data_IF_748563063960
#
_entry.id   IF_748563063960
#
_cell.length_a   1.000
_cell.length_b   1.000
_cell.length_c   1.000
_cell.angle_alpha   90.00
_cell.angle_beta   90.00
_cell.angle_gamma   90.00
#
_symmetry.space_group_name_H-M   'P 1'
#
loop_
_entity.id
_entity.type
_entity.pdbx_description
1 polymer ?
#
# COMPACT_ATOMS: atom_id res chain seq x y z
N UNK A 1 -14.43 -23.95 45.11
CA UNK A 1 -13.09 -23.27 44.95
C UNK A 1 -13.38 -22.18 45.36
N UNK A 2 -12.02 -22.33 46.37
CA UNK A 2 -11.59 -21.14 47.46
C UNK A 2 -11.73 -20.05 46.57
N UNK A 3 -11.60 -18.51 46.91
CA UNK A 3 -11.98 -17.27 46.55
C UNK A 3 -10.65 -16.61 46.07
N UNK A 4 -9.73 -17.81 47.17
CA UNK A 4 -8.16 -17.34 46.62
C UNK A 4 -7.75 -18.25 44.97
N UNK A 5 -8.12 -19.08 44.99
CA UNK A 5 -7.57 -20.09 43.97
C UNK A 5 -8.77 -19.26 42.42
N UNK A 6 -9.82 -19.02 42.54
CA UNK A 6 -10.68 -17.43 41.73
C UNK A 6 -10.12 -16.78 40.90
N UNK A 7 -9.20 -15.67 42.22
CA UNK A 7 -8.34 -14.89 42.24
C UNK A 7 -7.19 -15.02 41.12
N UNK A 8 -6.87 -16.27 41.52
CA UNK A 8 -5.48 -16.77 40.87
C UNK A 8 -5.68 -17.33 39.17
N UNK A 9 -6.87 -17.67 38.93
CA UNK A 9 -7.08 -18.33 37.79
C UNK A 9 -7.42 -17.20 36.65
N UNK A 10 -8.18 -15.85 37.51
CA UNK A 10 -8.90 -14.73 36.88
C UNK A 10 -7.01 -13.96 36.44
N UNK A 11 -6.17 -14.17 36.95
CA UNK A 11 -5.04 -13.42 36.62
C UNK A 11 -4.48 -14.07 35.46
N UNK A 12 -4.47 -15.15 35.38
CA UNK A 12 -3.77 -15.98 34.47
C UNK A 12 -4.41 -16.12 33.39
N UNK A 13 -5.40 -16.22 32.85
CA UNK A 13 -6.62 -15.71 32.19
C UNK A 13 -6.70 -14.82 31.68
N UNK A 14 -5.90 -13.88 32.38
CA UNK A 14 -6.22 -12.00 31.86
C UNK A 14 -5.14 -11.88 30.79
N UNK A 15 -3.92 -12.71 31.70
CA UNK A 15 -2.44 -12.52 31.03
C UNK A 15 -2.25 -12.81 30.11
N UNK A 16 -3.19 -14.20 29.39
CA UNK A 16 -3.03 -15.11 28.18
C UNK A 16 -3.74 -14.42 27.24
N UNK A 17 -4.91 -13.97 27.34
CA UNK A 17 -5.57 -12.82 26.07
C UNK A 17 -5.16 -11.51 26.26
N UNK A 18 -3.91 -11.11 27.20
CA UNK A 18 -2.93 -10.02 26.51
C UNK A 18 -1.94 -10.25 25.34
N UNK A 19 -1.02 -11.70 26.10
CA UNK A 19 -0.50 -11.90 25.38
C UNK A 19 -1.09 -12.35 24.02
N UNK A 20 -2.07 -13.08 23.57
CA UNK A 20 -2.58 -13.23 22.83
C UNK A 20 -3.33 -12.21 21.40
N UNK A 21 -3.89 -11.08 22.38
CA UNK A 21 -4.24 -9.62 21.91
C UNK A 21 -2.87 -9.20 21.32
N UNK A 22 -2.07 -9.29 21.98
CA UNK A 22 -0.02 -8.35 21.36
C UNK A 22 0.25 -8.96 20.24
N UNK A 23 -0.05 -10.51 20.22
CA UNK A 23 0.71 -11.36 19.20
C UNK A 23 -0.24 -11.16 17.71
N UNK A 24 -1.76 -11.26 18.09
CA UNK A 24 -2.67 -11.00 17.13
C UNK A 24 -1.80 -9.12 16.23
N UNK A 25 -1.90 -8.38 17.31
CA UNK A 25 -1.45 -7.13 16.93
C UNK A 25 -0.15 -7.04 16.15
N UNK A 26 0.98 -7.69 16.60
CA UNK A 26 2.31 -7.74 15.49
C UNK A 26 1.83 -8.64 14.50
N UNK A 27 1.08 -9.81 14.24
CA UNK A 27 0.55 -10.10 12.84
C UNK A 27 -0.15 -9.58 12.26
N UNK A 28 -0.93 -8.21 11.98
CA UNK A 28 -1.52 -7.88 11.47
C UNK A 28 -0.54 -6.49 10.51
N UNK A 29 0.85 -6.43 11.11
CA UNK A 29 1.19 -5.49 10.75
C UNK A 29 2.78 -5.83 9.70
N UNK A 30 3.18 -6.88 10.04
CA UNK A 30 4.37 -7.13 8.64
C UNK A 30 3.68 -8.03 7.81
N UNK A 31 3.96 -7.28 6.56
CA UNK A 31 4.37 -7.94 5.21
C UNK A 31 3.32 -8.08 4.25
N UNK A 32 2.45 -7.03 3.95
CA UNK A 32 1.08 -6.94 3.44
C UNK A 32 2.06 -6.54 2.08
N UNK A 33 2.43 -7.42 0.91
CA UNK A 33 2.68 -7.29 -0.17
C UNK A 33 1.20 -6.71 -0.94
N UNK A 34 1.34 -5.78 -1.95
CA UNK A 34 -0.10 -5.24 -2.31
C UNK A 34 0.42 -3.66 -2.89
N UNK A 35 -0.73 -3.26 -3.49
CA UNK A 35 -1.17 -2.00 -3.64
C UNK A 35 -2.52 -1.50 -2.83
N UNK A 36 -2.07 -0.47 -2.09
CA UNK A 36 -2.88 0.13 -0.93
C UNK A 36 -3.22 2.00 -1.53
N UNK A 37 -4.37 2.15 -1.77
CA UNK A 37 -4.69 3.71 -1.81
C UNK A 37 -5.72 3.81 -0.68
N UNK A 38 -4.86 5.37 0.05
CA UNK A 38 -5.83 5.85 0.56
C UNK A 38 -6.80 7.13 0.62
N UNK A 39 -7.42 6.99 0.26
CA UNK A 39 -8.73 8.32 -0.28
C UNK A 39 -9.86 8.46 0.90
N UNK A 40 -9.09 9.56 1.68
CA UNK A 40 -9.96 10.05 2.97
C UNK A 40 -11.46 11.31 2.09
N UNK A 41 -10.89 12.02 1.00
CA UNK A 41 -12.03 12.41 0.19
C UNK A 41 -13.05 11.90 -0.29
N UNK A 42 -13.12 10.79 0.18
CA UNK A 42 -14.35 9.90 -0.71
C UNK A 42 -14.16 9.28 -2.22
N UNK A 43 -15.23 9.55 -2.95
CA UNK A 43 -14.37 9.34 -4.55
C UNK A 43 -13.68 10.25 -5.79
N UNK A 44 -12.67 10.38 -6.21
CA UNK A 44 -12.68 10.90 -7.44
C UNK A 44 -12.73 10.40 -8.61
N UNK A 45 -13.61 10.79 -9.56
CA UNK A 45 -13.43 10.68 -10.60
C UNK A 45 -12.82 11.33 -11.54
N UNK A 46 -11.82 10.63 -12.06
CA UNK A 46 -10.29 10.22 -12.08
C UNK A 46 -9.56 9.36 -12.73
N UNK A 47 -9.32 8.84 -13.55
CA UNK A 47 -8.33 7.28 -14.00
C UNK A 47 -7.20 7.93 -13.64
N UNK A 48 -6.78 6.18 -12.69
CA UNK A 48 -5.49 6.76 -12.18
C UNK A 48 -4.87 5.18 -12.55
N UNK A 49 -4.09 4.61 -13.26
CA UNK A 49 -3.09 3.61 -13.73
C UNK A 49 -2.09 3.49 -12.76
N UNK A 50 -1.43 2.63 -11.87
CA UNK A 50 -0.16 2.50 -11.22
C UNK A 50 0.59 0.97 -12.48
N UNK A 51 1.46 1.09 -13.29
CA UNK A 51 2.14 0.44 -13.80
C UNK A 51 4.11 0.24 -13.13
N UNK A 52 4.11 -1.42 -13.62
CA UNK A 52 5.44 -1.69 -13.38
C UNK A 52 6.31 -1.74 -14.38
N UNK A 53 7.05 -0.65 -14.88
CA UNK A 53 7.61 -0.36 -16.28
C UNK A 53 9.40 -1.26 -16.15
N UNK A 54 9.15 -2.10 -17.39
CA UNK A 54 10.18 -3.08 -17.52
C UNK A 54 11.09 -1.83 -18.93
N UNK A 55 11.93 -2.28 -19.13
CA UNK A 55 12.64 -2.03 -20.49
C UNK A 55 11.84 -1.87 -21.78
N UNK A 56 11.52 -2.80 -21.86
CA UNK A 56 10.74 -3.08 -23.44
C UNK A 56 9.33 -3.75 -23.08
N UNK A 57 8.54 -3.67 -22.20
CA UNK A 57 7.16 -4.01 -21.35
C UNK A 57 6.48 -3.31 -20.24
N UNK A 58 5.30 -3.14 -20.14
CA UNK A 58 4.50 -2.94 -19.30
C UNK A 58 3.44 -3.48 -18.41
N UNK A 59 3.39 -3.46 -16.98
CA UNK A 59 2.58 -4.52 -16.55
C UNK A 59 1.76 -3.55 -15.34
N UNK A 60 0.68 -4.11 -16.07
CA UNK A 60 -0.36 -3.14 -15.35
C UNK A 60 -0.90 -3.23 -13.56
N UNK A 61 -0.63 -3.06 -13.01
CA UNK A 61 -0.77 -3.66 -11.12
C UNK A 61 -2.15 -2.90 -10.70
N UNK A 62 -2.29 -1.86 -11.07
CA UNK A 62 -3.82 -1.05 -10.53
C UNK A 62 -4.28 -0.69 -11.61
N UNK A 63 -5.51 -0.50 -12.35
CA UNK A 63 -6.53 0.49 -12.89
C UNK A 63 -8.02 0.61 -12.74
N UNK A 64 -8.27 2.00 -12.66
CA UNK A 64 -9.39 2.21 -12.44
C UNK A 64 -9.72 3.83 -12.77
N UNK A 65 -11.07 3.77 -13.04
CA UNK A 65 -11.68 4.82 -13.24
C UNK A 65 -12.12 5.97 -12.51
N UNK A 66 -11.58 5.86 -11.32
CA UNK A 66 -11.89 6.74 -10.17
C UNK A 66 -11.08 6.47 -8.89
N UNK A 67 -10.36 7.42 -8.32
CA UNK A 67 -9.14 7.15 -6.91
C UNK A 67 -10.39 7.13 -5.85
N UNK A 68 -10.23 5.73 -5.09
CA UNK A 68 -11.09 5.71 -4.05
C UNK A 68 -10.12 4.53 -3.17
N UNK A 69 -10.50 4.11 -2.26
CA UNK A 69 -9.99 4.04 -1.05
C UNK A 69 -9.56 2.11 -1.30
N UNK A 70 -8.76 1.63 -1.70
CA UNK A 70 -8.59 0.09 -1.74
C UNK A 70 -7.49 -0.73 -1.31
N UNK A 71 -7.64 -2.22 -1.01
CA UNK A 71 -6.38 -2.87 -1.06
C UNK A 71 -6.21 -4.06 -1.93
N UNK A 72 -5.45 -4.00 -2.96
CA UNK A 72 -4.95 -4.72 -4.02
C UNK A 72 -4.17 -5.57 -3.65
N UNK A 73 -3.79 -7.14 -3.26
CA UNK A 73 -3.07 -7.42 -3.73
C UNK A 73 -2.34 -7.81 -5.07
N UNK A 74 -0.85 -7.87 -5.16
CA UNK A 74 0.14 -7.76 -5.92
C UNK A 74 0.45 -9.37 -6.30
N UNK A 75 -0.16 -9.99 -7.77
CA UNK A 75 -0.38 -11.48 -7.62
C UNK A 75 1.25 -11.52 -8.17
N UNK A 76 1.53 -12.79 -7.87
CA UNK A 76 3.16 -13.15 -8.18
C UNK A 76 3.15 -13.54 -9.46
N UNK A 77 3.35 -12.22 -10.90
CA UNK A 77 4.27 -12.99 -11.97
C UNK A 77 5.52 -13.31 -12.03
N UNK A 78 6.09 -13.70 -13.23
CA UNK A 78 7.21 -14.28 -13.41
C UNK A 78 7.88 -12.88 -14.24
N UNK A 79 8.94 -12.41 -13.14
CA UNK A 79 10.07 -11.23 -13.24
C UNK A 79 10.57 -11.14 -14.80
N UNK A 80 10.57 -9.96 -15.29
CA UNK A 80 11.23 -9.95 -16.65
C UNK A 80 12.67 -8.96 -16.91
N UNK A 81 13.06 -8.44 -15.14
CA UNK A 81 14.48 -8.27 -15.48
C UNK A 81 14.20 -7.19 -13.95
N UNK A 82 15.07 -6.20 -14.15
CA UNK A 82 15.13 -4.74 -13.29
C UNK A 82 13.88 -3.89 -14.22
N UNK A 83 13.11 -2.85 -13.06
CA UNK A 83 11.84 -1.86 -13.50
C UNK A 83 12.13 -0.96 -12.84
N UNK A 84 10.75 -0.05 -13.24
CA UNK A 84 10.48 0.97 -12.08
C UNK A 84 8.82 0.71 -11.90
N UNK A 85 8.35 1.79 -10.64
CA UNK A 85 7.02 1.73 -10.62
C UNK A 85 6.50 2.95 -11.05
N UNK A 86 5.52 3.72 -11.90
CA UNK A 86 4.50 4.31 -12.00
C UNK A 86 3.41 5.06 -11.79
N UNK A 87 3.10 6.25 -11.57
CA UNK A 87 1.79 6.09 -11.53
C UNK A 87 0.84 7.15 -12.62
N UNK A 88 -0.01 6.94 -13.34
CA UNK A 88 -0.44 7.89 -14.13
C UNK A 88 -2.11 8.36 -13.53
N UNK A 89 -2.39 9.63 -14.11
CA UNK A 89 -3.42 10.20 -13.93
C UNK A 89 -3.38 11.55 -15.01
N UNK A 90 -4.69 12.04 -15.48
CA UNK A 90 -4.77 12.72 -16.59
C UNK A 90 -4.02 12.30 -17.80
N UNK A 91 -3.32 11.53 -18.01
CA UNK A 91 -2.58 10.83 -19.22
C UNK A 91 -0.95 11.09 -18.44
N UNK A 92 -0.57 11.90 -17.95
CA UNK A 92 0.74 12.20 -17.38
C UNK A 92 1.13 11.18 -16.20
N UNK A 93 2.22 10.80 -16.86
CA UNK A 93 3.24 9.26 -15.95
C UNK A 93 4.10 9.69 -15.06
N UNK A 94 3.90 9.68 -13.34
CA UNK A 94 4.91 9.97 -12.98
C UNK A 94 5.58 9.14 -12.41
N UNK A 95 7.04 8.99 -12.01
CA UNK A 95 7.35 7.34 -11.73
C UNK A 95 7.77 7.81 -9.94
N UNK A 96 7.12 6.48 -9.02
CA UNK A 96 7.10 6.15 -7.88
C UNK A 96 8.57 5.93 -7.57
N UNK A 97 9.13 4.67 -8.13
CA UNK A 97 10.60 4.50 -7.57
C UNK A 97 11.29 4.27 -8.86
N UNK A 98 12.17 4.36 -9.20
CA UNK A 98 13.08 4.04 -10.66
C UNK A 98 13.83 2.84 -10.98
N UNK A 99 13.74 2.53 -9.41
CA UNK A 99 14.34 0.98 -10.06
C UNK A 99 13.95 -0.02 -8.54
N UNK A 100 13.74 -1.37 -9.37
CA UNK A 100 13.03 -2.48 -8.70
C UNK A 100 14.17 -3.38 -9.04
N UNK A 101 14.52 -4.36 -8.30
CA UNK A 101 15.47 -5.63 -8.50
C UNK A 101 14.43 -6.85 -9.34
N UNK A 102 15.71 -6.91 -10.45
CA UNK A 102 14.90 -8.11 -11.07
C UNK A 102 14.63 -9.44 -10.29
N UNK A 103 14.53 -9.86 -9.34
CA UNK A 103 14.23 -10.54 -7.99
C UNK A 103 13.06 -10.50 -7.16
N UNK A 104 12.64 -8.79 -6.73
CA UNK A 104 11.68 -8.65 -6.38
C UNK A 104 10.52 -8.70 -7.03
N UNK A 105 9.92 -10.00 -6.27
CA UNK A 105 8.56 -10.17 -6.60
C UNK A 105 7.50 -9.77 -5.84
N UNK A 106 7.74 -9.40 -4.47
CA UNK A 106 7.07 -9.13 -3.46
C UNK A 106 7.66 -7.22 -3.25
N UNK A 107 6.69 -6.79 -3.08
CA UNK A 107 6.31 -5.48 -2.53
C UNK A 107 4.74 -4.87 -1.83
N UNK A 108 4.88 -3.76 -1.40
CA UNK A 108 4.49 -2.77 -1.24
C UNK A 108 4.02 -1.30 -1.21
N UNK A 109 3.30 -0.66 -2.28
CA UNK A 109 2.80 0.65 -2.71
C UNK A 109 1.44 1.10 -1.87
N UNK A 110 1.75 2.20 -0.46
CA UNK A 110 0.64 2.71 -0.54
C UNK A 110 0.88 3.92 -0.99
N UNK A 111 -0.75 4.55 -1.89
CA UNK A 111 -0.41 6.19 -2.49
C UNK A 111 -1.68 6.39 -1.32
N UNK A 112 -1.14 7.76 -0.87
CA UNK A 112 -2.35 8.17 0.27
C UNK A 112 -2.64 9.84 -1.01
N UNK A 113 -4.00 10.09 -1.40
CA UNK A 113 -4.10 10.94 -1.58
C UNK A 113 -4.32 12.22 -0.36
N UNK A 114 -2.77 13.25 -0.66
CA UNK A 114 -2.57 13.87 0.27
C UNK A 114 -3.77 15.56 0.22
N UNK A 115 -3.87 15.98 -0.78
CA UNK A 115 -4.83 17.00 -1.03
C UNK A 115 -5.44 16.85 -2.76
N UNK A 116 -6.48 16.93 -2.60
CA UNK A 116 -7.34 17.42 -3.75
C UNK A 116 -8.65 18.59 -4.34
N UNK A 117 -8.22 19.30 -4.99
CA UNK A 117 -8.60 20.77 -5.25
C UNK A 117 -9.73 20.63 -6.30
N UNK A 118 -10.93 20.22 -6.46
CA UNK A 118 -11.78 20.35 -7.30
C UNK A 118 -11.89 21.10 -8.78
N UNK A 119 -11.92 22.61 -8.16
CA UNK A 119 -11.70 23.56 -9.14
C UNK A 119 -10.55 23.85 -9.87
N UNK A 120 -9.23 23.09 -9.36
CA UNK A 120 -8.71 23.28 -10.92
C UNK A 120 -7.92 21.99 -10.72
N UNK A 121 -8.77 20.87 -10.25
CA UNK A 121 -8.38 19.50 -10.81
C UNK A 121 -6.68 19.39 -10.17
N UNK A 122 -6.29 19.93 -9.58
CA UNK A 122 -4.85 19.19 -9.02
C UNK A 122 -5.22 18.50 -7.74
N UNK A 123 -4.43 17.23 -8.10
CA UNK A 123 -4.35 15.95 -6.88
C UNK A 123 -2.83 15.69 -6.98
N UNK A 124 -2.55 15.26 -5.15
CA UNK A 124 -1.33 15.63 -5.06
C UNK A 124 -1.54 14.33 -3.89
N UNK A 125 -0.26 13.18 -4.30
CA UNK A 125 -0.48 11.96 -4.00
C UNK A 125 1.36 12.19 -2.82
N UNK A 126 1.08 11.03 -1.59
CA UNK A 126 2.13 10.92 -1.22
C UNK A 126 2.05 9.22 -1.19
N UNK A 127 3.36 8.86 -2.11
CA UNK A 127 3.60 7.63 -2.37
C UNK A 127 4.66 6.95 -1.45
N UNK A 128 4.66 5.82 -0.91
CA UNK A 128 5.66 5.23 -0.06
C UNK A 128 5.83 3.56 -0.78
N UNK A 129 6.93 3.68 -1.30
CA UNK A 129 7.15 2.17 -1.74
C UNK A 129 7.87 1.33 -0.60
N UNK A 130 7.88 -0.59 -0.71
CA UNK A 130 8.76 -1.07 0.24
C UNK A 130 8.60 -2.57 -0.10
N UNK A 131 10.05 -2.87 -0.53
CA UNK A 131 9.66 -4.29 -0.97
C UNK A 131 10.76 -5.01 0.03
N UNK A 132 11.26 -4.66 1.30
CA UNK A 132 11.77 -4.52 2.76
C UNK A 132 13.18 -4.42 2.18
N UNK A 133 13.82 -4.39 1.05
CA UNK A 133 15.07 -3.87 0.88
C UNK A 133 15.74 -2.40 0.93
N UNK A 134 14.32 -2.06 -0.17
CA UNK A 134 14.63 -0.53 -0.29
C UNK A 134 12.93 0.00 -0.53
N UNK A 135 13.33 1.35 0.54
CA UNK A 135 12.21 1.82 1.21
C UNK A 135 12.35 3.58 -0.08
N UNK A 136 10.93 4.02 -0.33
CA UNK A 136 11.34 5.42 -1.24
C UNK A 136 9.87 5.82 -0.72
N UNK A 137 10.05 6.89 -0.32
CA UNK A 137 8.59 8.03 -0.30
C UNK A 137 8.81 8.84 -1.51
N UNK A 138 7.68 9.53 -1.76
CA UNK A 138 7.68 10.30 -3.32
C UNK A 138 6.33 11.31 -2.95
N UNK A 139 6.44 12.41 -3.34
CA UNK A 139 5.37 13.24 -3.54
C UNK A 139 5.07 13.03 -5.33
N UNK A 140 3.91 12.89 -5.22
CA UNK A 140 3.56 13.12 -6.47
C UNK A 140 2.29 14.12 -6.85
N UNK A 141 2.40 14.98 -7.56
CA UNK A 141 1.83 15.80 -8.34
C UNK A 141 1.37 16.34 -9.74
N UNK A 142 -0.36 15.79 -9.59
CA UNK A 142 -0.92 16.04 -11.03
C UNK A 142 -1.57 17.66 -10.85
N UNK A 143 -1.51 17.56 -12.16
CA UNK A 143 -2.80 19.07 -12.76
C UNK A 143 -3.39 19.26 -14.23
N UNK A 144 -4.30 18.89 -14.37
CA UNK A 144 -5.29 18.61 -15.16
C UNK A 144 -4.60 19.80 -16.14
#
# INVERSE_FOLDING_TARGET
>A
MNKSKRKVLTIVLSCIVLVVLGTLFFLKNNGKTGIFIENNKGSIEVPITIARNYLNDSEVLYESNSIKSTNKPIEEVSISGESSISVTIYGEEQTVTGYVDSNTKNFSLLVKVASYDESTGKIVLDCNYDDGINKTEKQLIFQK
#
